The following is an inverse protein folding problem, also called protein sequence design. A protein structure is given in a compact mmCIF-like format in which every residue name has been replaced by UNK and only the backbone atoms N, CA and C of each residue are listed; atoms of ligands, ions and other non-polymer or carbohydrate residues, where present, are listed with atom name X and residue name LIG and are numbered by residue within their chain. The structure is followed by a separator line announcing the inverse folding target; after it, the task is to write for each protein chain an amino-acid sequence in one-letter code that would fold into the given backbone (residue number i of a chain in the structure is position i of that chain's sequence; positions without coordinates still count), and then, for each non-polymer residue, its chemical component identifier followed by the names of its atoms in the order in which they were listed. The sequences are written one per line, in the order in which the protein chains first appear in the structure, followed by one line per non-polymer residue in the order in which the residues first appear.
data_IF_427899043057
#
_entry.id   IF_427899043057
#
_cell.length_a   1.000
_cell.length_b   1.000
_cell.length_c   1.000
_cell.angle_alpha   90.00
_cell.angle_beta   90.00
_cell.angle_gamma   90.00
#
_symmetry.space_group_name_H-M   'P 1'
#
loop_
_entity.id
_entity.type
_entity.pdbx_description
1 polymer ?
#
# COMPACT_ATOMS: atom_id res chain seq x y z
N UNK A 1 30.26 -100.11 -8.49
CA UNK A 1 29.79 -99.10 -7.12
C UNK A 1 29.90 -97.89 -7.32
N UNK A 2 29.09 -97.21 -7.13
CA UNK A 2 29.79 -95.56 -6.56
C UNK A 2 30.97 -96.01 -5.25
N UNK A 3 31.97 -95.70 -5.25
CA UNK A 3 32.72 -95.88 -4.28
C UNK A 3 32.40 -94.25 -2.92
N UNK A 4 32.18 -94.74 -2.19
CA UNK A 4 32.52 -93.13 -1.14
C UNK A 4 33.33 -93.30 -0.86
N UNK A 5 34.30 -92.23 -1.66
CA UNK A 5 36.05 -91.95 -1.64
C UNK A 5 35.80 -90.78 -0.68
N UNK A 6 36.80 -90.24 0.34
CA UNK A 6 37.02 -89.66 0.99
C UNK A 6 36.98 -88.11 -0.12
N UNK A 7 37.44 -88.28 -1.07
CA UNK A 7 37.52 -87.05 -2.52
C UNK A 7 36.19 -86.57 -2.92
N UNK A 8 35.49 -87.71 -2.30
CA UNK A 8 33.62 -86.75 -2.46
C UNK A 8 33.40 -85.42 -1.29
N UNK A 9 33.93 -86.56 0.04
CA UNK A 9 34.50 -84.72 1.16
C UNK A 9 34.59 -83.64 1.11
N UNK A 10 36.05 -84.09 0.46
CA UNK A 10 36.93 -83.02 -0.20
C UNK A 10 36.25 -82.27 -1.37
N UNK A 11 35.52 -82.63 -1.90
CA UNK A 11 35.18 -81.82 -3.36
C UNK A 11 33.68 -81.15 -2.92
N UNK A 12 33.22 -81.61 -1.94
CA UNK A 12 31.69 -80.86 -1.41
C UNK A 12 32.59 -79.66 -0.30
N UNK A 13 33.62 -79.53 0.05
CA UNK A 13 34.37 -78.56 1.23
C UNK A 13 35.07 -77.19 0.00
N UNK A 14 35.49 -77.89 -1.11
CA UNK A 14 35.80 -77.15 -2.17
C UNK A 14 34.76 -76.36 -2.38
N UNK A 15 33.42 -76.97 -2.81
CA UNK A 15 32.72 -76.51 -3.81
C UNK A 15 31.65 -75.41 -2.68
N UNK A 16 31.23 -75.78 -1.02
CA UNK A 16 31.10 -75.23 -0.36
C UNK A 16 31.90 -73.83 -0.25
N UNK A 17 33.38 -74.01 0.39
CA UNK A 17 34.10 -72.51 0.15
C UNK A 17 33.90 -71.65 -1.15
N UNK A 18 34.15 -72.42 -2.45
CA UNK A 18 33.79 -71.97 -3.67
C UNK A 18 32.25 -71.28 -3.43
N UNK A 19 31.23 -71.57 -3.77
CA UNK A 19 29.83 -70.76 -3.77
C UNK A 19 30.20 -69.89 -2.13
N UNK A 20 30.73 -69.72 -1.29
CA UNK A 20 30.75 -68.51 -0.16
C UNK A 20 31.37 -67.75 -0.26
N UNK A 21 32.59 -67.99 -1.16
CA UNK A 21 33.26 -66.78 -1.93
C UNK A 21 33.02 -65.96 -2.97
N UNK A 22 31.95 -66.70 -3.82
CA UNK A 22 31.74 -66.28 -4.91
C UNK A 22 30.34 -65.70 -4.59
N UNK A 23 29.25 -65.74 -3.25
CA UNK A 23 28.48 -64.98 -2.76
C UNK A 23 28.84 -64.14 -2.37
N UNK A 24 29.86 -63.70 -1.68
CA UNK A 24 30.42 -62.47 -0.58
C UNK A 24 31.35 -61.78 -1.83
N UNK A 25 31.84 -62.59 -3.34
CA UNK A 25 32.79 -61.18 -4.04
C UNK A 25 32.09 -60.99 -5.31
N UNK A 26 31.01 -61.53 -5.48
CA UNK A 26 30.45 -61.26 -6.69
C UNK A 26 29.27 -60.72 -6.37
N UNK A 27 28.01 -61.91 -5.67
CA UNK A 27 26.61 -61.94 -5.31
C UNK A 27 25.86 -60.32 -4.35
N UNK A 28 26.83 -60.49 -3.39
CA UNK A 28 26.78 -59.11 -2.25
C UNK A 28 27.07 -57.67 -3.50
N UNK A 29 28.13 -57.46 -3.83
CA UNK A 29 28.15 -56.21 -4.77
C UNK A 29 27.31 -56.06 -5.56
N UNK A 30 26.37 -56.71 -6.46
CA UNK A 30 25.86 -56.91 -7.29
C UNK A 30 24.48 -56.16 -7.00
N UNK A 31 24.25 -56.95 -5.98
CA UNK A 31 22.57 -56.57 -5.36
C UNK A 31 23.03 -55.59 -4.63
N UNK A 32 24.38 -55.15 -4.02
CA UNK A 32 23.80 -53.61 -3.60
C UNK A 32 23.86 -52.60 -4.89
N UNK A 33 24.64 -52.78 -5.76
CA UNK A 33 24.44 -51.45 -6.89
C UNK A 33 23.36 -51.62 -7.18
N UNK A 34 22.56 -52.49 -7.41
CA UNK A 34 20.87 -52.64 -7.92
C UNK A 34 20.01 -52.06 -7.16
N UNK A 35 20.25 -52.29 -5.57
CA UNK A 35 19.67 -51.21 -4.82
C UNK A 35 19.57 -50.19 -4.48
N UNK A 36 21.07 -49.71 -4.66
CA UNK A 36 21.41 -48.46 -4.73
C UNK A 36 20.96 -47.49 -5.83
N UNK A 37 20.87 -47.98 -6.79
CA UNK A 37 20.64 -47.49 -8.38
C UNK A 37 19.26 -47.38 -7.85
N UNK A 38 17.92 -48.28 -7.62
CA UNK A 38 17.22 -48.23 -6.65
C UNK A 38 16.60 -47.32 -6.15
N UNK A 39 17.19 -47.42 -4.87
CA UNK A 39 17.16 -46.14 -4.18
C UNK A 39 17.30 -44.68 -4.83
N UNK A 40 18.11 -44.28 -5.53
CA UNK A 40 18.69 -43.21 -6.53
C UNK A 40 17.38 -43.04 -7.62
N UNK A 41 16.60 -43.88 -8.27
CA UNK A 41 16.15 -43.62 -9.07
C UNK A 41 14.64 -43.10 -7.98
N UNK A 42 14.33 -44.05 -7.22
CA UNK A 42 13.00 -43.75 -6.51
C UNK A 42 13.34 -42.12 -5.95
N UNK A 43 14.36 -42.08 -5.04
CA UNK A 43 14.67 -40.65 -4.46
C UNK A 43 14.15 -39.84 -5.11
N UNK A 44 15.14 -39.61 -6.47
CA UNK A 44 15.06 -38.46 -7.50
C UNK A 44 13.57 -38.32 -7.99
N UNK A 45 12.95 -39.37 -8.29
CA UNK A 45 11.67 -39.11 -8.62
C UNK A 45 10.60 -38.44 -7.48
N UNK A 46 10.33 -38.93 -6.18
CA UNK A 46 9.93 -38.27 -4.90
C UNK A 46 10.32 -37.00 -4.90
N UNK A 47 11.73 -36.52 -4.72
CA UNK A 47 12.30 -35.38 -4.91
C UNK A 47 11.25 -34.13 -5.94
N UNK A 48 11.54 -34.90 -7.18
CA UNK A 48 11.09 -33.74 -8.34
C UNK A 48 9.85 -34.09 -7.97
N UNK A 49 8.55 -34.77 -8.00
CA UNK A 49 7.12 -34.98 -7.57
C UNK A 49 7.87 -33.79 -6.20
N UNK A 50 7.35 -33.90 -5.06
CA UNK A 50 7.91 -33.09 -4.13
C UNK A 50 7.75 -31.78 -4.79
N UNK A 51 9.08 -31.26 -5.45
CA UNK A 51 9.77 -29.97 -5.97
C UNK A 51 8.05 -29.53 -6.99
N UNK A 52 7.48 -30.59 -7.21
CA UNK A 52 6.42 -29.77 -8.60
C UNK A 52 5.36 -29.11 -7.82
N UNK A 53 5.34 -29.99 -6.80
CA UNK A 53 3.82 -29.79 -5.66
C UNK A 53 4.46 -28.31 -4.70
N UNK A 54 5.68 -28.40 -4.58
CA UNK A 54 6.33 -26.97 -3.88
C UNK A 54 6.02 -25.65 -4.78
N UNK A 55 6.33 -25.95 -6.06
CA UNK A 55 6.19 -24.79 -7.34
C UNK A 55 5.16 -24.45 -7.79
N UNK A 56 4.35 -25.97 -7.57
CA UNK A 56 2.56 -25.60 -7.65
C UNK A 56 1.76 -24.49 -6.58
N UNK A 57 2.42 -25.03 -5.38
CA UNK A 57 1.62 -24.38 -3.66
C UNK A 57 2.53 -22.88 -4.11
N UNK A 58 3.68 -22.70 -3.80
CA UNK A 58 3.83 -21.62 -4.00
C UNK A 58 3.59 -20.24 -5.37
N UNK A 59 3.27 -20.93 -6.68
CA UNK A 59 2.76 -20.31 -7.48
C UNK A 59 0.82 -19.97 -7.07
N UNK A 60 0.51 -20.51 -6.62
CA UNK A 60 -1.02 -20.57 -5.93
C UNK A 60 -0.87 -19.40 -5.49
N UNK A 61 -0.10 -19.41 -4.07
CA UNK A 61 0.37 -18.71 -3.01
C UNK A 61 0.88 -17.31 -3.28
N UNK A 62 1.54 -16.65 -4.78
CA UNK A 62 2.07 -15.83 -5.68
C UNK A 62 0.71 -15.34 -6.20
N UNK A 63 -0.18 -16.02 -6.92
CA UNK A 63 -1.45 -15.25 -7.61
C UNK A 63 -2.78 -15.20 -6.46
N UNK A 64 -2.19 -15.64 -5.35
CA UNK A 64 -3.15 -15.21 -3.94
C UNK A 64 -3.09 -13.60 -3.40
N UNK A 65 -1.52 -13.70 -3.43
CA UNK A 65 -0.75 -12.26 -2.89
C UNK A 65 -0.95 -11.52 -4.27
N UNK A 66 -0.61 -11.54 -5.46
CA UNK A 66 -0.95 -10.65 -6.42
C UNK A 66 -2.44 -9.72 -6.56
N UNK A 67 -3.42 -11.05 -6.35
CA UNK A 67 -4.73 -10.24 -6.29
C UNK A 67 -5.03 -9.77 -4.92
N UNK A 68 -4.79 -10.10 -3.77
CA UNK A 68 -4.72 -9.28 -2.69
C UNK A 68 -4.18 -8.25 -2.77
N UNK A 69 -3.00 -7.70 -3.25
CA UNK A 69 -2.19 -6.53 -3.33
C UNK A 69 -2.86 -5.75 -4.49
N UNK A 70 -3.30 -6.01 -5.66
CA UNK A 70 -4.66 -5.55 -6.10
C UNK A 70 -5.62 -5.11 -5.47
N UNK A 71 -6.33 -5.78 -5.34
CA UNK A 71 -7.49 -4.98 -4.39
C UNK A 71 -6.86 -4.40 -3.50
N UNK A 72 -6.03 -4.21 -2.50
CA UNK A 72 -5.36 -3.41 -1.34
C UNK A 72 -5.28 -2.29 -2.19
N UNK A 73 -4.27 -1.92 -3.71
CA UNK A 73 -4.17 -1.31 -4.31
C UNK A 73 -5.33 -0.19 -4.38
N UNK A 74 -6.43 -1.26 -5.05
CA UNK A 74 -7.95 -0.17 -5.50
C UNK A 74 -8.63 0.31 -4.40
N UNK A 75 -8.52 -0.38 -3.17
CA UNK A 75 -9.04 0.18 -2.22
C UNK A 75 -9.10 1.64 -1.16
N UNK A 76 -6.91 1.61 -1.45
CA UNK A 76 -6.41 2.65 -1.14
C UNK A 76 -7.04 3.82 -2.00
N UNK A 77 -6.79 3.73 -3.44
CA UNK A 77 -6.84 4.83 -4.31
C UNK A 77 -8.31 5.48 -4.26
N UNK A 78 -9.20 4.02 -3.95
CA UNK A 78 -10.62 4.77 -3.79
C UNK A 78 -10.75 5.73 -2.48
N UNK A 79 -10.05 5.50 -1.32
CA UNK A 79 -9.74 5.93 0.35
C UNK A 79 -9.57 7.08 -0.01
N UNK A 80 -8.38 7.57 -0.35
CA UNK A 80 -7.91 8.78 -0.89
C UNK A 80 -8.81 9.18 -1.61
N UNK A 81 -9.43 9.17 -2.92
CA UNK A 81 -10.87 9.89 -3.43
C UNK A 81 -11.66 10.39 -2.61
N UNK A 82 -11.99 9.43 -1.96
CA UNK A 82 -13.23 9.64 -0.87
C UNK A 82 -12.41 10.66 0.12
N UNK A 83 -11.97 10.83 0.72
CA UNK A 83 -10.71 11.54 1.97
C UNK A 83 -10.58 13.25 0.94
N UNK A 84 -9.83 13.22 -0.58
CA UNK A 84 -9.80 14.42 -1.22
C UNK A 84 -11.43 15.08 -1.10
N UNK A 85 -11.95 14.17 -2.21
CA UNK A 85 -14.00 14.96 -1.99
C UNK A 85 -14.46 15.74 -1.04
N UNK A 86 -13.71 14.80 0.52
CA UNK A 86 -14.51 15.24 1.35
C UNK A 86 -13.48 16.52 2.49
N UNK A 87 -12.40 16.51 2.01
CA UNK A 87 -11.78 17.45 2.07
C UNK A 87 -11.76 19.17 1.20
N UNK A 88 -12.06 18.83 -0.11
CA UNK A 88 -12.61 19.70 -1.01
C UNK A 88 -13.77 20.49 -0.55
N UNK A 89 -14.54 19.52 0.12
CA UNK A 89 -15.87 19.76 -0.05
C UNK A 89 -16.11 20.61 1.53
N UNK A 90 -15.40 20.17 2.14
CA UNK A 90 -14.85 21.10 3.38
C UNK A 90 -14.25 22.44 3.28
N UNK A 91 -12.91 22.50 2.28
CA UNK A 91 -12.14 23.57 2.18
C UNK A 91 -13.37 24.81 1.36
N UNK A 92 -13.96 24.42 0.34
CA UNK A 92 -14.97 25.03 0.08
C UNK A 92 -15.87 25.39 0.54
N UNK A 93 -16.63 24.64 1.75
CA UNK A 93 -17.22 25.29 2.78
C UNK A 93 -17.21 26.56 3.79
N UNK A 94 -15.58 25.90 4.17
CA UNK A 94 -14.54 27.32 5.00
C UNK A 94 -14.64 28.21 3.39
N UNK A 95 -14.50 28.39 2.59
CA UNK A 95 -13.97 29.59 2.30
C UNK A 95 -15.15 30.35 1.61
N UNK A 96 -16.30 29.50 1.73
CA UNK A 96 -18.11 30.22 1.39
C UNK A 96 -18.03 30.76 2.02
N UNK A 97 -17.89 30.19 4.26
CA UNK A 97 -17.97 30.94 5.21
C UNK A 97 -17.46 32.24 5.64
N UNK A 98 -15.70 32.25 5.03
CA UNK A 98 -15.03 33.37 5.21
C UNK A 98 -15.49 34.64 4.18
N UNK A 99 -16.11 34.20 3.19
CA UNK A 99 -16.35 35.06 2.30
C UNK A 99 -17.49 35.82 2.42
N UNK A 100 -18.48 35.28 3.24
CA UNK A 100 -19.44 35.33 4.23
C UNK A 100 -19.40 36.82 4.92
N UNK A 101 -18.42 36.42 5.94
CA UNK A 101 -18.49 37.23 6.92
C UNK A 101 -17.01 38.01 6.65
N UNK A 102 -16.47 38.14 5.43
CA UNK A 102 -15.59 39.31 4.60
C UNK A 102 -16.94 40.71 4.33
N UNK A 103 -17.73 39.96 3.76
CA UNK A 103 -18.27 40.61 3.13
C UNK A 103 -19.42 41.41 3.93
N UNK A 104 -19.70 40.62 5.05
CA UNK A 104 -20.88 41.31 5.91
C UNK A 104 -20.41 42.08 6.73
N UNK A 105 -18.54 42.40 7.49
CA UNK A 105 -17.70 43.23 7.92
C UNK A 105 -17.26 44.68 6.46
N UNK A 106 -17.24 44.25 5.90
CA UNK A 106 -16.74 45.15 4.41
C UNK A 106 -18.64 46.19 4.59
N UNK A 107 -19.50 45.76 4.23
CA UNK A 107 -21.05 46.42 4.34
C UNK A 107 -21.01 46.85 5.49
N UNK A 108 -20.40 46.52 6.60
CA UNK A 108 -20.71 47.09 8.32
C UNK A 108 -19.76 48.58 8.14
N UNK A 109 -18.24 48.40 7.59
CA UNK A 109 -17.79 49.30 7.31
C UNK A 109 -17.97 50.29 6.28
N UNK A 110 -18.50 50.14 5.06
CA UNK A 110 -19.09 51.06 4.28
C UNK A 110 -19.86 51.63 4.99
N UNK A 111 -21.11 51.25 5.74
CA UNK A 111 -21.90 51.67 5.97
C UNK A 111 -21.75 53.00 7.27
N UNK A 112 -20.39 52.34 7.80
CA UNK A 112 -19.68 53.70 8.90
C UNK A 112 -19.31 54.40 8.11
N UNK A 113 -18.57 54.49 7.19
CA UNK A 113 -18.11 55.70 6.04
C UNK A 113 -19.01 56.17 5.48
N UNK A 114 -20.27 55.32 5.18
CA UNK A 114 -21.02 56.60 4.21
C UNK A 114 -21.65 57.30 5.70
N UNK A 115 -22.04 56.82 6.50
CA UNK A 115 -22.14 57.73 8.05
C UNK A 115 -21.57 58.60 8.02
N UNK A 116 -19.94 58.66 8.23
CA UNK A 116 -19.09 59.57 8.33
C UNK A 116 -19.32 60.84 7.67
N UNK A 117 -19.05 60.06 6.24
CA UNK A 117 -18.88 61.38 5.13
C UNK A 117 -20.60 61.94 4.99
N UNK A 118 -21.43 61.54 5.34
CA UNK A 118 -22.74 62.03 5.34
C UNK A 118 -22.46 63.43 6.74
N UNK A 119 -22.16 62.92 7.52
CA UNK A 119 -21.35 63.74 9.01
C UNK A 119 -20.69 65.25 8.26
N UNK A 120 -19.12 65.09 7.65
CA UNK A 120 -18.49 65.93 7.14
C UNK A 120 -19.78 66.43 5.86
N UNK A 121 -20.26 66.05 4.91
CA UNK A 121 -21.46 66.32 4.59
C UNK A 121 -22.00 68.06 4.93
N UNK A 122 -22.73 67.58 6.33
CA UNK A 122 -23.30 68.70 6.99
C UNK A 122 -22.69 69.45 7.45
N UNK A 123 -21.79 69.24 8.00
CA UNK A 123 -20.76 70.31 8.48
C UNK A 123 -20.24 71.06 7.65
N UNK A 124 -19.62 71.05 6.50
CA UNK A 124 -19.42 71.59 5.19
C UNK A 124 -20.47 72.33 4.56
N UNK A 125 -22.30 71.83 4.85
CA UNK A 125 -23.01 72.86 4.32
C UNK A 125 -23.16 73.65 5.39
N UNK A 126 -23.30 73.52 6.60
CA UNK A 126 -23.24 74.32 7.37
C UNK A 126 -22.30 75.66 7.26
N UNK A 127 -20.88 75.36 7.22
CA UNK A 127 -20.01 76.48 6.66
C UNK A 127 -20.68 76.81 5.70
N UNK A 128 -20.85 76.65 4.78
CA UNK A 128 -20.58 77.32 3.61
C UNK A 128 -22.24 78.13 3.82
N UNK A 129 -23.45 77.75 4.14
CA UNK A 129 -24.22 78.80 4.48
C UNK A 129 -24.32 79.55 5.11
N UNK A 130 -23.36 79.72 6.35
CA UNK A 130 -22.83 80.48 7.28
C UNK A 130 -21.54 81.79 6.19
N UNK A 131 -20.99 81.29 5.46
CA UNK A 131 -20.39 81.93 4.43
C UNK A 131 -20.86 82.73 3.43
N UNK A 132 -21.94 82.07 3.07
CA UNK A 132 -23.13 83.20 1.60
C UNK A 132 -23.79 84.18 2.85
N UNK A 133 -24.17 83.56 4.05
CA UNK A 133 -25.26 84.52 4.82
C UNK A 133 -24.15 85.75 4.95
N UNK A 134 -22.61 85.47 5.44
CA UNK A 134 -21.69 86.63 5.69
C UNK A 134 -21.75 87.71 4.68
N UNK A 135 -21.80 86.85 3.12
CA UNK A 135 -21.39 87.89 2.17
C UNK A 135 -22.94 88.53 1.64
N UNK A 136 -23.68 87.82 2.23
CA UNK A 136 -24.96 88.48 1.66
C UNK A 136 -25.29 89.87 2.30
N UNK A 137 -25.11 89.80 3.88
CA UNK A 137 -25.53 90.82 4.83
C UNK A 137 -24.70 91.47 5.06
N UNK A 138 -23.45 91.36 4.45
CA UNK A 138 -21.92 92.41 4.14
C UNK A 138 -21.52 92.74 5.52
N UNK A 139 -21.95 92.14 6.73
CA UNK A 139 -21.20 92.13 7.70
C UNK A 139 -20.78 90.38 8.96
N UNK A 140 -19.78 90.43 9.47
CA UNK A 140 -19.42 89.42 9.84
C UNK A 140 -20.29 88.81 11.12
N UNK A 141 -21.04 87.66 10.66
CA UNK A 141 -21.94 87.14 11.88
C UNK A 141 -20.94 86.77 12.89
N UNK A 142 -20.91 87.46 14.08
CA UNK A 142 -19.71 87.30 15.42
C UNK A 142 -20.78 85.86 15.86
N UNK A 143 -20.15 84.88 15.81
CA UNK A 143 -20.68 83.78 17.02
C UNK A 143 -20.95 84.18 18.15
N UNK A 144 -22.46 83.47 18.04
CA UNK A 144 -23.49 83.17 19.21
C UNK A 144 -24.15 82.68 18.95
N UNK A 145 -23.50 80.92 18.39
CA UNK A 145 -24.15 79.90 19.33
C UNK A 145 -23.43 78.61 19.27
#
# INVERSE_FOLDING_TARGET
MVELNYTILIQMVIFIALVLTLNKLLYQPIFKIMDERQKVVEGSLEEAKRLSQETERMLSEYESKLIEARQKAVQVVNQAKIQAQEEQKEALTRARKEFEQSLAELRSRLEEEKQQAREKLRQMVNYLAILISEKILGRKLEERL
#
